data_IF_669342837611
#
_entry.id   IF_669342837611
#
_cell.length_a   1.000
_cell.length_b   1.000
_cell.length_c   1.000
_cell.angle_alpha   90.00
_cell.angle_beta   90.00
_cell.angle_gamma   90.00
#
_symmetry.space_group_name_H-M   'P 1'
#
loop_
_entity.id
_entity.type
_entity.pdbx_description
1 polymer ?
#
# COMPACT_ATOMS: atom_id res chain seq x y z
N UNK A 1 -7.17 -46.51 -58.87
CA UNK A 1 -5.69 -47.44 -58.48
C UNK A 1 -5.20 -46.62 -57.33
N UNK A 2 -4.79 -47.68 -56.75
CA UNK A 2 -3.83 -47.84 -55.46
C UNK A 2 -3.46 -46.53 -54.18
N UNK A 3 -4.51 -46.41 -53.09
CA UNK A 3 -3.95 -47.61 -51.91
C UNK A 3 -2.58 -46.63 -51.47
N UNK A 4 -2.11 -46.51 -49.95
CA UNK A 4 -3.13 -47.20 -48.79
C UNK A 4 -2.59 -46.14 -47.40
N UNK A 5 -2.88 -45.73 -46.49
CA UNK A 5 -3.45 -46.19 -45.09
C UNK A 5 -2.72 -45.60 -44.01
N UNK A 6 -3.23 -45.04 -43.19
CA UNK A 6 -3.14 -45.09 -41.83
C UNK A 6 -2.29 -46.14 -41.09
N UNK A 7 -1.96 -45.95 -40.07
CA UNK A 7 -2.19 -45.53 -38.32
C UNK A 7 -1.01 -44.83 -37.31
N UNK A 8 -1.73 -44.04 -36.18
CA UNK A 8 -0.84 -44.27 -35.18
C UNK A 8 -1.61 -45.69 -34.11
N UNK A 9 -0.86 -46.23 -33.40
CA UNK A 9 -0.81 -45.55 -31.89
C UNK A 9 0.66 -45.51 -31.12
N UNK A 10 0.94 -45.13 -29.79
CA UNK A 10 0.74 -45.30 -28.26
C UNK A 10 1.70 -46.10 -27.46
N UNK A 11 2.42 -45.55 -26.55
CA UNK A 11 3.45 -45.99 -25.59
C UNK A 11 4.45 -47.49 -25.86
N UNK A 12 5.71 -47.48 -25.20
CA UNK A 12 5.54 -47.09 -23.15
C UNK A 12 7.25 -46.84 -23.18
N UNK A 13 7.56 -46.55 -22.04
CA UNK A 13 8.83 -47.07 -20.94
C UNK A 13 9.99 -46.51 -21.97
N UNK A 14 10.77 -45.75 -21.09
CA UNK A 14 12.06 -45.77 -20.17
C UNK A 14 12.40 -44.68 -19.49
N UNK A 15 13.15 -45.07 -17.92
CA UNK A 15 13.14 -44.45 -16.82
C UNK A 15 14.60 -43.55 -17.34
N UNK A 16 15.09 -42.24 -16.76
CA UNK A 16 16.08 -42.39 -15.81
C UNK A 16 15.46 -41.56 -14.82
N UNK A 17 15.73 -41.98 -13.49
CA UNK A 17 15.51 -41.68 -11.71
C UNK A 17 16.76 -40.24 -11.51
N UNK A 18 16.41 -39.22 -11.04
CA UNK A 18 17.19 -38.59 -10.43
C UNK A 18 16.35 -37.80 -9.02
N UNK A 19 17.03 -38.74 -7.37
CA UNK A 19 16.47 -39.19 -6.54
C UNK A 19 15.61 -37.99 -6.06
N UNK A 20 14.70 -38.09 -5.33
CA UNK A 20 13.67 -37.12 -4.40
C UNK A 20 14.15 -37.22 -3.09
N UNK A 21 14.63 -36.44 -2.21
CA UNK A 21 15.25 -36.93 -1.15
C UNK A 21 13.64 -36.13 0.21
N UNK A 22 13.19 -36.98 0.13
CA UNK A 22 11.91 -36.17 1.44
C UNK A 22 12.31 -36.14 2.61
N UNK A 23 12.25 -35.10 3.34
CA UNK A 23 12.26 -35.04 4.68
C UNK A 23 11.86 -33.67 5.12
N UNK A 24 10.71 -33.79 5.14
CA UNK A 24 9.61 -32.43 5.79
C UNK A 24 8.45 -33.06 6.63
N UNK A 25 8.33 -33.70 7.57
CA UNK A 25 7.61 -33.82 8.97
C UNK A 25 7.54 -32.25 9.61
N UNK A 26 6.15 -31.77 9.31
CA UNK A 26 5.83 -30.55 10.34
C UNK A 26 6.64 -29.88 11.19
N UNK A 27 6.49 -28.61 11.46
CA UNK A 27 6.40 -27.43 12.29
C UNK A 27 6.71 -26.18 11.48
N UNK A 28 5.54 -25.39 11.68
CA UNK A 28 5.79 -23.90 11.44
C UNK A 28 4.61 -23.19 10.73
N UNK A 29 3.59 -23.02 11.18
CA UNK A 29 2.73 -22.16 10.57
C UNK A 29 3.13 -20.56 11.34
N UNK A 30 3.32 -19.43 10.49
CA UNK A 30 3.01 -18.01 11.09
C UNK A 30 4.39 -17.15 10.63
N UNK A 31 5.20 -17.56 9.64
CA UNK A 31 6.15 -16.55 9.13
C UNK A 31 6.10 -16.12 8.04
N UNK A 32 4.90 -16.55 6.93
CA UNK A 32 4.77 -16.11 5.77
C UNK A 32 4.09 -15.27 5.33
N UNK A 33 3.90 -13.92 6.16
CA UNK A 33 3.42 -12.59 5.86
C UNK A 33 3.92 -11.57 5.97
N UNK A 34 5.21 -11.84 6.07
CA UNK A 34 6.20 -10.65 6.15
C UNK A 34 7.15 -10.64 4.75
N UNK A 35 7.45 -11.93 4.56
CA UNK A 35 8.24 -11.76 3.94
C UNK A 35 7.88 -11.69 2.32
N UNK A 36 6.93 -11.15 1.91
CA UNK A 36 6.32 -11.17 0.23
C UNK A 36 6.30 -9.37 0.19
N UNK A 37 6.81 -8.91 1.25
CA UNK A 37 6.93 -7.34 1.04
C UNK A 37 8.49 -6.22 0.36
N UNK A 38 9.33 -7.95 0.70
CA UNK A 38 10.83 -7.23 -0.07
C UNK A 38 10.87 -7.99 -1.47
N UNK A 39 10.69 -7.92 -2.49
CA UNK A 39 11.76 -8.06 -4.00
C UNK A 39 11.15 -6.93 -5.07
N UNK A 40 12.07 -6.09 -4.84
CA UNK A 40 12.35 -5.43 -6.39
C UNK A 40 13.82 -5.53 -6.51
N UNK A 41 14.05 -5.81 -7.25
CA UNK A 41 15.73 -6.46 -7.70
C UNK A 41 16.99 -5.89 -8.01
N UNK A 42 17.99 -6.15 -7.52
CA UNK A 42 18.90 -6.44 -8.07
C UNK A 42 19.40 -5.41 -9.72
N UNK A 43 20.45 -4.87 -8.96
CA UNK A 43 21.93 -4.47 -10.08
C UNK A 43 23.15 -3.57 -9.36
N UNK A 44 24.25 -3.84 -8.56
CA UNK A 44 24.88 -3.33 -8.65
C UNK A 44 25.91 -2.06 -8.44
N UNK A 45 25.77 -1.43 -7.20
CA UNK A 45 26.67 -0.51 -6.59
C UNK A 45 27.36 -1.32 -5.25
N UNK A 46 28.21 -1.91 -4.43
CA UNK A 46 28.52 -2.23 -3.14
C UNK A 46 28.48 -0.67 -2.41
N UNK A 47 27.63 0.00 -1.70
CA UNK A 47 28.13 0.92 -0.51
C UNK A 47 27.73 0.54 0.84
N UNK A 48 28.78 0.07 1.37
CA UNK A 48 28.70 -0.55 2.73
C UNK A 48 28.10 0.60 3.59
N UNK A 49 26.25 0.88 3.99
CA UNK A 49 25.96 1.64 4.88
C UNK A 49 24.86 0.78 5.56
N UNK A 50 25.47 0.49 6.85
CA UNK A 50 24.66 0.06 7.87
C UNK A 50 23.34 0.33 8.39
N UNK A 51 22.62 -0.06 7.75
CA UNK A 51 20.79 0.35 8.01
C UNK A 51 20.82 -0.63 9.55
N UNK A 52 20.52 0.30 10.13
CA UNK A 52 20.45 -0.39 12.16
C UNK A 52 18.53 -0.94 12.23
N UNK A 53 18.52 -1.97 12.32
CA UNK A 53 17.45 -2.40 12.48
C UNK A 53 16.90 -1.67 13.94
N UNK A 54 15.48 -1.03 14.21
CA UNK A 54 15.35 -1.15 15.87
C UNK A 54 14.63 -2.35 16.58
N UNK A 55 15.74 -3.17 16.47
CA UNK A 55 15.93 -3.82 17.82
C UNK A 55 16.29 -3.25 18.94
N UNK A 56 15.51 -3.69 20.39
CA UNK A 56 15.76 -3.47 21.74
C UNK A 56 17.05 -4.57 21.95
N UNK A 57 18.60 -4.42 21.11
CA UNK A 57 19.52 -5.62 21.99
C UNK A 57 19.96 -4.73 23.81
N UNK A 58 19.24 -5.52 24.87
CA UNK A 58 19.82 -5.11 25.91
C UNK A 58 21.08 -5.73 26.20
N UNK A 59 21.96 -5.02 26.17
CA UNK A 59 23.74 -5.78 26.10
C UNK A 59 23.34 -5.80 27.89
N UNK A 60 23.29 -7.41 28.23
CA UNK A 60 23.90 -7.37 29.42
C UNK A 60 25.64 -8.21 29.39
N UNK A 61 26.29 -7.40 30.03
CA UNK A 61 27.41 -7.44 30.26
C UNK A 61 27.31 -8.04 31.54
N UNK A 62 28.26 -9.62 31.39
CA UNK A 62 29.02 -10.07 32.30
C UNK A 62 29.55 -11.23 31.86
N UNK A 63 30.50 -11.91 32.33
CA UNK A 63 31.83 -12.79 31.97
C UNK A 63 31.21 -13.99 32.19
N UNK A 64 32.09 -15.12 31.60
CA UNK A 64 31.79 -16.76 31.30
C UNK A 64 32.71 -17.07 33.19
N UNK A 65 31.74 -18.06 33.65
CA UNK A 65 32.50 -19.48 33.67
C UNK A 65 31.39 -20.63 34.64
N UNK A 66 31.21 -21.50 33.77
CA UNK A 66 30.77 -22.86 34.35
C UNK A 66 29.67 -23.23 35.25
N UNK A 67 29.59 -24.46 35.24
CA UNK A 67 28.63 -25.65 35.56
C UNK A 67 27.47 -25.61 36.55
N UNK A 68 26.56 -26.30 35.62
CA UNK A 68 25.62 -27.62 35.83
C UNK A 68 25.16 -27.35 37.86
N UNK A 69 23.88 -27.39 37.59
CA UNK A 69 22.83 -27.68 38.55
C UNK A 69 21.87 -27.54 38.38
N UNK A 70 20.52 -28.54 38.44
CA UNK A 70 19.15 -28.25 38.27
C UNK A 70 18.60 -27.14 39.04
N UNK A 71 17.15 -26.24 38.73
CA UNK A 71 16.42 -25.95 38.73
C UNK A 71 15.01 -26.04 38.00
N UNK A 72 14.57 -26.47 38.02
CA UNK A 72 13.12 -26.52 37.78
C UNK A 72 12.78 -25.61 38.52
N UNK A 73 12.35 -24.53 38.81
CA UNK A 73 11.27 -23.90 39.25
C UNK A 73 11.65 -22.23 39.12
N UNK A 74 11.60 -21.54 37.81
CA UNK A 74 11.08 -20.42 37.40
C UNK A 74 10.62 -19.90 36.30
N UNK A 75 9.73 -20.37 36.16
CA UNK A 75 8.56 -19.71 35.43
C UNK A 75 7.67 -18.86 36.24
N UNK A 76 8.02 -17.65 36.52
CA UNK A 76 7.34 -16.42 36.95
C UNK A 76 7.09 -15.93 35.97
N UNK A 77 5.90 -16.07 35.64
CA UNK A 77 4.72 -15.03 34.80
C UNK A 77 5.01 -13.58 35.19
N UNK A 78 6.16 -12.85 34.69
CA UNK A 78 6.21 -11.33 34.51
C UNK A 78 4.72 -11.10 34.23
N UNK A 79 4.62 -10.43 35.27
CA UNK A 79 3.11 -9.73 34.89
C UNK A 79 4.11 -8.48 34.75
N UNK A 80 3.62 -8.19 33.42
CA UNK A 80 4.12 -6.98 32.93
C UNK A 80 4.09 -6.09 33.86
N UNK A 81 4.66 -5.28 34.20
CA UNK A 81 4.65 -3.98 35.51
C UNK A 81 3.86 -2.73 34.65
N UNK A 82 2.73 -2.29 34.82
CA UNK A 82 2.28 -1.08 34.10
C UNK A 82 3.20 -0.23 33.93
N UNK A 83 3.92 -0.06 34.79
CA UNK A 83 5.46 1.39 34.71
C UNK A 83 5.99 0.64 33.80
N UNK A 84 6.73 -0.64 33.32
CA UNK A 84 7.19 -0.74 32.04
C UNK A 84 7.06 -0.46 30.91
N UNK A 85 5.41 -0.34 30.51
CA UNK A 85 3.96 -0.24 29.25
C UNK A 85 4.43 1.65 29.33
N UNK A 86 4.32 2.50 30.49
CA UNK A 86 4.06 3.62 30.32
C UNK A 86 5.30 4.40 30.10
N UNK A 87 6.60 3.94 30.17
CA UNK A 87 7.84 3.82 30.54
C UNK A 87 8.34 4.00 28.77
N UNK A 88 7.65 2.80 27.70
CA UNK A 88 7.89 2.32 27.05
C UNK A 88 7.20 3.17 25.61
N UNK A 89 6.03 3.66 26.31
CA UNK A 89 4.80 4.25 25.98
C UNK A 89 5.22 5.72 25.11
N UNK A 90 6.09 6.12 26.66
CA UNK A 90 6.63 7.86 26.72
C UNK A 90 7.97 7.44 25.83
N UNK A 91 8.60 6.70 25.53
CA UNK A 91 10.08 6.74 24.59
C UNK A 91 9.12 6.71 23.22
N UNK A 92 8.38 6.02 22.60
CA UNK A 92 7.35 6.23 21.39
C UNK A 92 6.94 7.16 21.45
N UNK A 93 6.00 8.06 22.47
CA UNK A 93 5.50 8.70 22.19
C UNK A 93 7.16 10.24 21.76
N UNK A 94 7.67 10.25 22.27
CA UNK A 94 9.00 10.89 22.11
C UNK A 94 9.76 10.79 20.85
N UNK A 95 9.63 9.43 20.04
CA UNK A 95 10.34 8.86 19.30
C UNK A 95 9.71 9.64 18.16
N UNK A 96 7.92 10.02 18.13
CA UNK A 96 7.29 10.16 16.78
C UNK A 96 7.24 11.23 17.15
N UNK A 97 7.22 12.14 18.00
CA UNK A 97 6.99 13.54 17.83
C UNK A 97 8.44 14.31 17.71
N UNK A 98 9.79 13.79 17.86
CA UNK A 98 10.87 13.87 16.75
C UNK A 98 11.16 13.40 15.53
N UNK A 99 9.69 12.93 14.68
CA UNK A 99 9.39 12.91 13.30
C UNK A 99 8.19 13.49 12.86
N UNK A 100 7.98 14.24 13.57
CA UNK A 100 6.91 15.09 13.18
C UNK A 100 6.52 15.70 11.40
N UNK A 101 7.79 15.76 11.05
CA UNK A 101 7.38 16.19 9.57
C UNK A 101 7.04 14.83 8.40
N UNK A 102 6.63 13.60 8.95
CA UNK A 102 5.90 12.47 8.39
C UNK A 102 4.55 12.41 8.80
N UNK A 103 3.77 12.14 7.76
CA UNK A 103 2.17 11.55 7.86
C UNK A 103 2.30 10.29 8.77
N UNK A 104 3.30 9.50 9.08
CA UNK A 104 3.20 8.54 9.77
C UNK A 104 2.80 8.68 11.32
N UNK A 105 4.17 9.69 11.73
CA UNK A 105 4.33 10.22 13.23
C UNK A 105 2.96 10.92 13.81
N UNK A 106 2.54 11.69 12.79
CA UNK A 106 1.45 12.79 12.81
C UNK A 106 0.16 11.31 13.07
N UNK A 107 -0.17 10.77 12.39
CA UNK A 107 -1.47 9.45 12.13
C UNK A 107 -1.32 9.15 13.58
N UNK A 108 0.09 8.06 13.93
CA UNK A 108 -0.31 7.76 15.68
C UNK A 108 0.10 8.62 16.42
N UNK A 109 0.51 10.05 16.41
CA UNK A 109 0.21 10.30 17.35
C UNK A 109 -0.90 11.00 17.56
N UNK A 110 -2.24 11.45 16.87
CA UNK A 110 -3.09 11.84 16.71
C UNK A 110 -4.01 10.34 17.51
N UNK A 111 -3.53 9.21 16.71
CA UNK A 111 -4.20 7.83 17.49
C UNK A 111 -3.97 7.70 18.90
N UNK A 112 -2.26 7.80 18.88
CA UNK A 112 -3.00 8.13 20.74
C UNK A 112 -3.38 8.98 21.65
N UNK A 113 -3.75 10.01 20.98
CA UNK A 113 -4.66 11.35 21.63
C UNK A 113 -3.01 12.29 21.97
N UNK A 114 -2.05 12.25 21.55
CA UNK A 114 -0.53 12.77 21.79
C UNK A 114 -0.31 13.57 20.72
N UNK A 115 -0.67 14.77 20.46
CA UNK A 115 -0.06 15.38 19.09
C UNK A 115 -0.62 17.47 19.21
N UNK A 116 0.14 17.80 19.14
CA UNK A 116 -0.18 19.47 19.68
C UNK A 116 -0.25 20.29 18.09
N UNK A 117 0.69 19.41 16.91
CA UNK A 117 0.83 20.49 15.80
C UNK A 117 -0.35 19.51 14.74
N UNK A 118 -0.05 21.24 13.79
CA UNK A 118 -1.33 20.74 12.53
C UNK A 118 -0.91 20.31 11.97
N UNK A 119 -1.92 19.66 10.96
CA UNK A 119 -1.08 18.45 9.93
C UNK A 119 -0.68 19.45 8.89
N UNK A 120 -0.52 20.58 9.14
CA UNK A 120 0.44 21.25 7.54
C UNK A 120 1.56 21.81 7.84
N UNK A 121 2.43 20.80 9.20
CA UNK A 121 3.51 20.83 9.27
C UNK A 121 4.03 19.57 8.50
N UNK A 122 3.52 18.79 8.39
CA UNK A 122 4.02 17.29 8.08
C UNK A 122 4.08 17.69 6.09
N UNK A 123 5.37 16.71 5.56
CA UNK A 123 6.06 17.44 4.15
C UNK A 123 5.89 15.90 3.55
N UNK A 124 6.20 14.73 4.12
CA UNK A 124 6.42 13.66 3.93
C UNK A 124 6.02 12.81 4.61
N UNK A 125 5.54 11.56 3.38
CA UNK A 125 5.06 10.18 4.00
C UNK A 125 5.63 8.89 2.97
N UNK A 126 5.76 7.62 3.45
CA UNK A 126 6.47 7.09 2.89
C UNK A 126 5.35 6.28 1.88
N UNK A 127 5.81 5.55 1.13
CA UNK A 127 5.48 5.24 -0.35
C UNK A 127 4.82 3.89 0.37
N UNK A 128 5.66 2.92 1.45
CA UNK A 128 4.94 1.87 1.77
C UNK A 128 3.85 2.11 2.80
N UNK A 129 3.51 3.45 3.13
CA UNK A 129 2.48 3.78 3.56
C UNK A 129 1.11 4.18 2.75
N UNK A 130 1.11 4.23 1.49
CA UNK A 130 -0.04 4.19 0.23
C UNK A 130 -0.83 2.82 0.14
N UNK A 131 -1.29 2.64 1.66
CA UNK A 131 -1.87 1.03 1.70
C UNK A 131 -3.17 0.82 0.32
N UNK A 132 -3.82 2.37 0.12
CA UNK A 132 -4.91 2.14 -1.01
C UNK A 132 -4.77 1.44 -2.42
N UNK A 133 -3.48 2.11 -2.60
CA UNK A 133 -2.43 1.75 -3.49
C UNK A 133 -2.17 0.35 -3.95
N UNK A 134 -1.73 -0.29 -2.64
CA UNK A 134 -0.92 -1.58 -2.00
C UNK A 134 -1.98 -2.80 -2.31
N UNK A 135 -3.29 -2.16 -1.69
CA UNK A 135 -4.13 -3.02 -1.53
C UNK A 135 -5.04 -3.64 -2.64
N UNK A 136 -5.08 -2.58 -3.65
CA UNK A 136 -5.33 -2.61 -5.14
C UNK A 136 -4.42 -3.47 -5.86
N UNK A 137 -3.08 -3.24 -6.00
CA UNK A 137 -2.11 -3.25 -6.81
C UNK A 137 -1.78 -4.81 -6.69
N UNK A 138 -1.52 -4.76 -5.17
CA UNK A 138 -1.58 -6.19 -4.73
C UNK A 138 -2.41 -7.28 -4.50
N UNK A 139 -3.54 -7.28 -4.99
CA UNK A 139 -4.60 -7.82 -4.98
C UNK A 139 -4.85 -9.10 -5.72
N UNK A 140 -5.07 -10.13 -4.86
CA UNK A 140 -4.82 -11.40 -5.44
C UNK A 140 -6.16 -11.79 -7.11
N UNK A 141 -5.43 -12.17 -7.61
CA UNK A 141 -5.88 -12.68 -8.79
C UNK A 141 -7.09 -13.63 -8.54
N UNK A 142 -8.31 -13.53 -9.31
CA UNK A 142 -9.66 -13.72 -9.21
C UNK A 142 -9.40 -15.76 -9.56
N UNK A 143 -8.44 -15.94 -10.14
CA UNK A 143 -8.50 -17.54 -11.10
C UNK A 143 -8.22 -18.20 -9.56
N UNK A 144 -7.24 -16.96 -8.80
CA UNK A 144 -6.62 -17.93 -7.42
C UNK A 144 -7.91 -18.51 -6.44
N UNK A 145 -8.60 -17.32 -6.50
CA UNK A 145 -9.77 -17.93 -5.39
C UNK A 145 -10.60 -18.24 -6.05
N UNK A 146 -11.15 -18.39 -7.23
CA UNK A 146 -12.17 -19.31 -8.45
C UNK A 146 -11.39 -20.41 -7.66
N UNK A 147 -10.76 -21.40 -7.70
CA UNK A 147 -10.04 -22.19 -7.93
C UNK A 147 -10.22 -23.11 -6.57
N UNK A 148 -9.84 -21.88 -5.31
CA UNK A 148 -10.07 -22.30 -3.85
C UNK A 148 -11.74 -22.29 -3.61
N UNK A 149 -12.60 -21.88 -4.50
CA UNK A 149 -13.77 -22.07 -4.44
C UNK A 149 -14.75 -23.76 -4.68
N UNK A 150 -13.56 -23.77 -6.17
CA UNK A 150 -13.96 -25.27 -6.10
C UNK A 150 -13.25 -26.23 -5.99
N UNK A 151 -12.38 -26.22 -5.51
CA UNK A 151 -11.69 -27.22 -4.80
C UNK A 151 -12.43 -27.62 -2.99
N UNK A 152 -12.18 -26.51 -2.33
CA UNK A 152 -12.58 -26.68 -1.05
C UNK A 152 -14.33 -26.84 -0.83
N UNK A 153 -14.57 -26.96 -1.66
CA UNK A 153 -16.64 -27.00 -1.91
C UNK A 153 -17.07 -26.09 -1.20
N UNK A 154 -18.42 -25.49 -1.39
CA UNK A 154 -19.41 -24.62 -1.18
C UNK A 154 -19.31 -24.11 0.53
N UNK A 155 -17.96 -24.97 1.16
CA UNK A 155 -18.17 -24.28 2.55
C UNK A 155 -17.42 -23.20 2.91
N UNK A 156 -17.01 -22.83 1.96
CA UNK A 156 -16.19 -20.87 1.89
C UNK A 156 -17.36 -19.83 2.89
N UNK A 157 -17.31 -19.74 4.18
CA UNK A 157 -18.15 -18.63 4.25
C UNK A 157 -17.73 -17.34 3.64
N UNK A 158 -18.80 -16.58 3.20
CA UNK A 158 -18.60 -15.43 2.68
C UNK A 158 -17.63 -14.31 3.32
N UNK A 159 -17.06 -14.46 4.25
CA UNK A 159 -15.86 -13.81 5.16
C UNK A 159 -14.54 -14.13 4.50
N UNK A 160 -14.22 -15.09 3.91
CA UNK A 160 -13.47 -15.71 2.93
C UNK A 160 -13.12 -15.00 1.97
N UNK A 161 -14.37 -14.05 1.61
CA UNK A 161 -14.01 -13.81 -0.14
C UNK A 161 -13.46 -12.56 0.06
N UNK A 162 -12.14 -12.27 -1.11
CA UNK A 162 -11.14 -11.32 -0.77
C UNK A 162 -12.14 -9.84 -1.06
N UNK A 163 -11.68 -8.86 -0.50
CA UNK A 163 -12.60 -7.50 -0.88
C UNK A 163 -12.01 -6.89 -1.54
N UNK A 164 -10.84 -7.38 -1.80
CA UNK A 164 -10.53 -6.75 -3.19
C UNK A 164 -9.78 -7.99 -4.67
N UNK A 165 -10.05 -7.56 -5.49
CA UNK A 165 -9.91 -8.74 -6.55
C UNK A 165 -8.89 -8.41 -7.87
N UNK A 166 -8.15 -8.90 -8.53
CA UNK A 166 -7.05 -8.81 -9.91
C UNK A 166 -8.01 -8.88 -10.83
N UNK A 167 -8.40 -8.61 -11.55
CA UNK A 167 -8.76 -9.52 -13.28
C UNK A 167 -7.42 -8.94 -14.08
N UNK A 168 -6.92 -10.00 -14.67
CA UNK A 168 -6.05 -9.83 -15.69
C UNK A 168 -5.38 -11.01 -16.55
N UNK A 169 -5.57 -10.92 -18.09
CA UNK A 169 -5.73 -10.16 -18.92
C UNK A 169 -7.27 -9.38 -19.20
N UNK A 170 -7.76 -8.73 -19.43
CA UNK A 170 -8.86 -7.99 -20.07
C UNK A 170 -8.73 -7.91 -21.80
N UNK A 171 -8.94 -8.83 -22.43
CA UNK A 171 -8.75 -8.54 -24.04
C UNK A 171 -9.71 -8.15 -24.58
N UNK A 172 -11.68 -8.18 -24.03
CA UNK A 172 -12.17 -7.17 -25.09
C UNK A 172 -13.22 -7.50 -23.97
N UNK A 173 -14.66 -7.16 -24.28
CA UNK A 173 -15.91 -6.39 -23.74
C UNK A 173 -16.80 -7.85 -23.48
N UNK A 174 -16.63 -9.24 -23.72
CA UNK A 174 -16.88 -10.69 -23.33
C UNK A 174 -16.28 -10.84 -22.14
N UNK A 175 -14.99 -10.83 -21.86
CA UNK A 175 -14.69 -10.63 -20.57
C UNK A 175 -15.20 -9.99 -19.44
N UNK A 176 -14.82 -8.56 -19.98
CA UNK A 176 -15.73 -7.65 -19.09
C UNK A 176 -17.50 -7.74 -18.58
N UNK A 177 -18.39 -8.24 -19.23
CA UNK A 177 -19.53 -8.68 -19.21
C UNK A 177 -19.46 -9.78 -18.00
N UNK A 178 -18.80 -11.15 -18.21
CA UNK A 178 -18.65 -12.20 -17.52
C UNK A 178 -18.16 -11.76 -15.88
N UNK A 179 -17.29 -10.80 -16.02
CA UNK A 179 -17.10 -10.53 -14.33
C UNK A 179 -17.99 -9.72 -13.84
N UNK A 180 -18.57 -8.74 -15.02
CA UNK A 180 -19.73 -7.93 -14.54
C UNK A 180 -21.34 -9.08 -13.84
N UNK A 181 -21.27 -10.28 -14.71
CA UNK A 181 -22.41 -11.41 -14.47
C UNK A 181 -22.01 -12.47 -14.09
N UNK A 182 -20.79 -12.01 -13.17
CA UNK A 182 -20.07 -13.01 -12.07
C UNK A 182 -21.04 -12.70 -10.22
N UNK A 183 -21.56 -14.13 -10.00
CA UNK A 183 -22.41 -13.85 -8.53
C UNK A 183 -21.82 -13.36 -7.37
N UNK A 184 -20.63 -13.39 -7.55
CA UNK A 184 -19.75 -12.94 -6.47
C UNK A 184 -19.11 -11.55 -6.42
N UNK A 185 -19.67 -10.46 -7.32
CA UNK A 185 -18.56 -9.74 -8.01
C UNK A 185 -19.19 -8.30 -7.10
N UNK A 186 -20.91 -8.44 -6.34
CA UNK A 186 -20.96 -7.63 -5.42
C UNK A 186 -20.54 -7.84 -4.55
N UNK A 187 -20.12 -8.41 -3.50
CA UNK A 187 -19.37 -8.48 -2.25
C UNK A 187 -17.97 -7.89 -2.28
N UNK A 188 -16.97 -7.54 -3.55
CA UNK A 188 -15.87 -6.83 -3.83
C UNK A 188 -16.28 -5.34 -3.18
N UNK A 189 -15.09 -4.93 -2.51
CA UNK A 189 -15.26 -3.87 -2.33
C UNK A 189 -14.12 -2.53 -3.38
N UNK A 190 -13.55 -3.54 -4.12
CA UNK A 190 -13.14 -2.52 -5.24
C UNK A 190 -12.32 -4.17 -5.98
N UNK A 191 -12.07 -3.55 -7.18
CA UNK A 191 -11.23 -4.10 -7.90
C UNK A 191 -10.04 -3.89 -9.02
N UNK A 192 -9.12 -4.75 -8.90
CA UNK A 192 -7.91 -4.22 -10.27
C UNK A 192 -8.53 -4.45 -11.94
N UNK A 193 -8.30 -3.83 -12.70
CA UNK A 193 -8.51 -4.50 -14.16
C UNK A 193 -7.24 -3.94 -14.90
N UNK A 194 -6.72 -5.15 -15.56
CA UNK A 194 -5.87 -5.18 -16.31
C UNK A 194 -6.13 -5.14 -17.78
N UNK A 195 -6.45 -4.22 -18.34
CA UNK A 195 -6.30 -4.26 -19.87
C UNK A 195 -5.42 -4.28 -20.68
N UNK A 196 -5.44 -5.42 -21.81
CA UNK A 196 -4.41 -5.69 -22.68
C UNK A 196 -4.89 -6.03 -23.77
N UNK A 197 -5.48 -4.89 -24.38
CA UNK A 197 -6.47 -4.84 -26.10
C UNK A 197 -5.86 -3.71 -26.95
N UNK A 198 -6.32 -3.86 -27.96
CA UNK A 198 -5.92 -2.56 -28.78
C UNK A 198 -7.36 -1.47 -28.80
N UNK A 199 -8.56 -1.67 -28.22
CA UNK A 199 -9.22 -1.02 -27.76
C UNK A 199 -10.27 -1.67 -27.36
N UNK A 200 -10.85 -0.97 -25.99
CA UNK A 200 -12.02 -1.47 -25.60
C UNK A 200 -13.32 -0.31 -24.94
N UNK A 201 -14.93 -0.38 -25.31
CA UNK A 201 -15.26 0.29 -24.75
C UNK A 201 -16.55 -0.20 -23.75
N UNK A 202 -15.94 0.52 -22.73
CA UNK A 202 -16.44 0.45 -21.54
C UNK A 202 -17.93 0.94 -21.61
N UNK A 203 -18.50 -0.21 -20.92
CA UNK A 203 -20.37 -0.23 -20.79
C UNK A 203 -20.68 1.28 -20.32
N UNK A 204 -22.09 1.82 -20.45
CA UNK A 204 -22.65 2.85 -19.54
C UNK A 204 -23.28 2.50 -18.44
N UNK A 205 -23.85 1.17 -18.19
CA UNK A 205 -24.29 0.74 -17.21
C UNK A 205 -23.85 -1.03 -16.34
N UNK A 206 -24.71 -1.48 -16.13
CA UNK A 206 -24.12 -3.02 -15.49
C UNK A 206 -23.56 -2.84 -14.62
N UNK A 207 -22.80 -1.99 -14.16
CA UNK A 207 -21.11 -1.99 -13.52
C UNK A 207 -21.41 -2.77 -11.77
N UNK A 208 -20.90 -3.48 -11.58
CA UNK A 208 -21.19 -4.08 -10.35
C UNK A 208 -20.72 -2.65 -8.91
N UNK A 209 -21.11 -2.95 -7.99
CA UNK A 209 -21.40 -2.06 -6.49
C UNK A 209 -20.11 -1.47 -6.19
N UNK A 210 -18.63 -1.45 -7.44
CA UNK A 210 -17.56 -1.06 -6.74
C UNK A 210 -17.27 0.38 -6.04
N UNK A 211 -16.84 0.50 -5.09
CA UNK A 211 -16.22 1.53 -4.39
C UNK A 211 -15.19 2.48 -4.89
N UNK A 212 -14.36 1.43 -5.17
CA UNK A 212 -12.51 1.56 -5.72
C UNK A 212 -12.24 0.71 -6.54
N UNK A 213 -11.71 1.18 -7.89
CA UNK A 213 -10.97 1.03 -8.65
C UNK A 213 -9.91 1.15 -9.41
N UNK A 214 -8.40 -0.19 -9.90
CA UNK A 214 -7.73 0.60 -10.18
C UNK A 214 -7.88 -0.25 -11.61
N UNK A 215 -7.30 0.83 -12.68
CA UNK A 215 -6.87 0.56 -13.90
C UNK A 215 -5.76 0.58 -14.52
N UNK A 216 -5.42 -0.78 -14.91
CA UNK A 216 -3.75 -0.88 -15.46
C UNK A 216 -4.17 -0.79 -17.41
N UNK A 217 -3.75 0.18 -17.83
CA UNK A 217 -4.29 -0.20 -19.45
C UNK A 217 -2.50 0.17 -20.34
N UNK A 218 -2.23 -1.48 -20.89
CA UNK A 218 -0.91 -1.38 -21.68
C UNK A 218 -0.90 -0.57 -22.93
N UNK A 219 -2.19 -0.78 -23.82
CA UNK A 219 -2.10 0.21 -25.16
C UNK A 219 -3.34 0.18 -26.06
N UNK A 220 -3.41 1.18 -27.06
CA UNK A 220 -5.09 1.11 -27.32
C UNK A 220 -5.58 2.24 -26.93
N UNK A 221 -7.25 1.99 -27.44
CA UNK A 221 -7.83 3.54 -27.36
C UNK A 221 -9.00 2.51 -26.29
N UNK A 222 -9.53 3.49 -25.32
CA UNK A 222 -10.60 3.39 -24.53
C UNK A 222 -11.82 4.45 -24.38
N UNK A 223 -12.82 4.38 -24.52
CA UNK A 223 -13.98 4.77 -24.26
C UNK A 223 -15.16 3.96 -23.83
N UNK A 224 -16.15 5.10 -23.13
CA UNK A 224 -17.21 4.27 -22.61
C UNK A 224 -17.49 5.54 -21.21
N UNK A 225 -18.20 4.48 -20.22
CA UNK A 225 -18.29 5.95 -18.94
C UNK A 225 -16.99 4.31 -17.74
N UNK A 226 -16.78 4.84 -16.78
CA UNK A 226 -16.48 4.25 -15.45
C UNK A 226 -17.44 4.30 -14.38
N UNK A 227 -17.52 3.02 -13.45
CA UNK A 227 -18.46 3.50 -12.38
C UNK A 227 -18.67 4.62 -11.56
N UNK A 228 -20.15 5.17 -11.79
CA UNK A 228 -20.62 6.26 -11.47
C UNK A 228 -20.62 6.10 -9.71
N UNK A 229 -20.58 4.81 -9.08
CA UNK A 229 -20.37 5.14 -7.59
C UNK A 229 -19.27 4.87 -7.32
N UNK A 230 -17.84 5.32 -7.66
CA UNK A 230 -16.61 5.10 -7.69
C UNK A 230 -16.18 6.41 -6.47
N UNK A 231 -15.88 5.54 -5.65
CA UNK A 231 -14.99 6.88 -4.39
C UNK A 231 -13.46 6.73 -4.53
N UNK A 232 -12.77 5.63 -5.18
CA UNK A 232 -11.61 5.96 -5.54
C UNK A 232 -11.04 5.52 -7.00
N UNK A 233 -10.34 5.84 -7.79
CA UNK A 233 -9.79 5.82 -9.25
C UNK A 233 -8.57 5.69 -8.94
N UNK A 234 -8.07 4.78 -9.48
CA UNK A 234 -5.91 4.74 -9.54
C UNK A 234 -6.26 4.48 -11.21
N UNK A 235 -5.19 5.12 -11.97
CA UNK A 235 -4.55 4.93 -13.37
C UNK A 235 -3.31 4.42 -13.37
N UNK A 236 -2.73 3.52 -14.31
CA UNK A 236 -1.88 3.63 -14.60
C UNK A 236 -1.67 3.21 -15.81
N UNK A 237 -0.05 3.04 -16.53
CA UNK A 237 0.48 3.10 -17.67
C UNK A 237 -0.83 3.47 -18.82
N UNK A 238 -1.13 4.54 -18.54
CA UNK A 238 -2.03 4.99 -19.50
C UNK A 238 -1.04 6.53 -20.60
N UNK A 239 0.26 6.41 -20.30
CA UNK A 239 1.27 6.86 -20.59
C UNK A 239 1.43 7.10 -22.43
N UNK A 240 1.28 5.60 -22.36
CA UNK A 240 1.51 4.57 -23.78
C UNK A 240 -0.03 4.85 -24.53
N UNK A 241 -1.05 5.25 -23.79
CA UNK A 241 -2.50 5.05 -24.20
C UNK A 241 -2.90 6.03 -25.72
N UNK A 242 -3.58 6.00 -26.71
CA UNK A 242 -3.79 6.57 -27.67
C UNK A 242 -5.19 6.82 -27.61
N UNK A 243 -5.66 8.15 -28.09
CA UNK A 243 -7.30 8.22 -28.20
C UNK A 243 -8.45 7.66 -27.26
N UNK A 244 -7.84 8.25 -26.18
CA UNK A 244 -8.65 7.68 -24.98
C UNK A 244 -9.45 8.87 -24.57
N UNK A 245 -10.71 8.50 -24.52
CA UNK A 245 -12.08 9.45 -24.38
C UNK A 245 -12.31 10.20 -22.91
N UNK A 246 -11.61 10.89 -22.56
CA UNK A 246 -11.36 11.29 -20.93
C UNK A 246 -12.90 12.07 -20.35
N UNK A 247 -13.34 12.52 -21.27
CA UNK A 247 -14.45 13.31 -21.19
C UNK A 247 -16.00 12.50 -20.62
N UNK A 248 -16.01 10.87 -21.57
CA UNK A 248 -16.84 10.26 -21.38
C UNK A 248 -16.58 8.98 -20.25
N UNK A 249 -14.87 8.89 -20.22
CA UNK A 249 -14.37 8.07 -18.70
C UNK A 249 -15.31 8.52 -17.85
N UNK A 250 -14.58 9.59 -17.51
CA UNK A 250 -14.82 10.60 -15.96
C UNK A 250 -15.92 11.33 -15.92
N UNK A 251 -16.65 11.64 -17.27
CA UNK A 251 -17.95 12.42 -16.73
C UNK A 251 -18.76 11.90 -16.13
N UNK A 252 -18.70 11.19 -15.86
CA UNK A 252 -20.07 10.47 -14.72
C UNK A 252 -19.54 10.33 -13.03
N UNK A 253 -18.71 10.48 -13.00
CA UNK A 253 -17.40 10.15 -11.44
C UNK A 253 -17.79 11.42 -10.40
N UNK A 254 -19.28 11.51 -10.19
CA UNK A 254 -19.84 12.31 -9.65
C UNK A 254 -19.18 12.21 -7.91
N UNK A 255 -18.99 11.21 -7.70
CA UNK A 255 -18.86 10.88 -5.98
C UNK A 255 -17.73 11.00 -6.09
N UNK A 256 -16.55 11.02 -6.62
CA UNK A 256 -15.13 10.46 -6.39
C UNK A 256 -14.19 11.42 -5.78
N UNK A 257 -13.87 10.28 -4.41
CA UNK A 257 -13.19 11.38 -3.95
C UNK A 257 -11.42 10.96 -3.82
N UNK A 258 -10.98 10.20 -4.66
CA UNK A 258 -9.55 9.97 -4.33
C UNK A 258 -9.48 9.28 -5.79
N UNK A 259 -8.31 9.90 -6.66
CA UNK A 259 -7.49 10.02 -7.40
C UNK A 259 -6.13 9.70 -7.59
N UNK A 260 -5.49 8.30 -8.32
CA UNK A 260 -4.34 8.07 -8.34
C UNK A 260 -4.02 7.67 -9.58
N UNK A 261 -2.97 8.54 -9.98
CA UNK A 261 -2.23 8.16 -11.17
C UNK A 261 -0.63 8.21 -11.10
N UNK A 262 0.08 7.86 -12.39
CA UNK A 262 1.23 8.06 -12.22
C UNK A 262 2.15 8.56 -13.45
N UNK A 263 1.26 9.19 -14.06
CA UNK A 263 2.11 10.21 -14.78
C UNK A 263 1.16 11.75 -14.95
N UNK A 264 1.80 12.90 -14.85
CA UNK A 264 1.55 13.94 -14.59
C UNK A 264 0.74 14.85 -16.06
N UNK A 265 0.64 14.35 -16.79
CA UNK A 265 -0.18 14.86 -17.95
C UNK A 265 -1.74 14.48 -17.67
N UNK A 266 -1.63 12.78 -17.72
CA UNK A 266 -3.05 12.32 -17.24
C UNK A 266 -3.55 12.71 -15.88
N UNK A 267 -2.98 13.06 -15.00
CA UNK A 267 -3.45 13.86 -13.68
C UNK A 267 -4.02 14.95 -14.17
N UNK A 268 -3.52 16.04 -14.71
CA UNK A 268 -3.86 17.21 -14.88
C UNK A 268 -5.37 17.15 -16.21
N UNK A 269 -5.12 15.86 -17.41
CA UNK A 269 -6.22 16.00 -18.16
C UNK A 269 -7.74 15.40 -17.13
N UNK A 270 -6.82 14.35 -16.68
CA UNK A 270 -8.20 13.43 -15.66
C UNK A 270 -8.92 15.26 -14.80
N UNK A 271 -7.94 15.01 -13.82
CA UNK A 271 -8.50 16.16 -12.91
C UNK A 271 -9.69 17.46 -13.67
N UNK A 272 -8.50 17.97 -14.60
CA UNK A 272 -9.50 18.94 -15.57
C UNK A 272 -11.14 18.88 -16.24
N UNK A 273 -11.12 17.53 -16.01
CA UNK A 273 -12.42 16.64 -17.11
C UNK A 273 -13.13 15.96 -15.56
N UNK A 274 -12.88 16.39 -14.68
CA UNK A 274 -13.93 15.56 -14.14
C UNK A 274 -14.84 16.51 -13.42
N UNK A 275 -16.32 16.30 -13.77
CA UNK A 275 -17.48 17.48 -13.80
C UNK A 275 -17.41 17.85 -12.26
N UNK A 276 -17.08 17.18 -11.20
CA UNK A 276 -17.34 17.46 -9.59
C UNK A 276 -16.01 17.70 -9.30
N UNK A 277 -14.87 18.07 -9.65
CA UNK A 277 -13.21 18.72 -9.01
C UNK A 277 -13.46 18.92 -7.46
N UNK A 278 -14.53 19.35 -7.13
CA UNK A 278 -14.80 20.42 -6.08
C UNK A 278 -14.73 19.05 -5.02
N UNK A 279 -15.29 17.98 -4.89
CA UNK A 279 -15.63 16.95 -4.39
C UNK A 279 -14.57 15.65 -4.41
N UNK A 280 -13.37 16.11 -5.17
CA UNK A 280 -12.32 15.34 -5.10
C UNK A 280 -10.95 15.98 -3.84
N UNK A 281 -11.17 14.59 -2.85
CA UNK A 281 -10.47 15.76 -1.44
C UNK A 281 -9.04 15.14 -1.95
N UNK A 282 -8.48 13.81 -2.03
CA UNK A 282 -7.27 13.52 -2.52
C UNK A 282 -7.01 13.62 -3.67
N UNK A 283 -5.90 14.02 -4.33
CA UNK A 283 -5.01 13.50 -5.48
C UNK A 283 -3.87 13.01 -5.44
N UNK A 284 -3.31 12.12 -6.17
CA UNK A 284 -2.10 11.18 -5.76
C UNK A 284 -1.87 11.39 -7.41
N UNK A 285 -0.13 11.81 -7.48
CA UNK A 285 0.37 11.40 -9.01
C UNK A 285 1.98 10.67 -8.34
N UNK A 286 1.97 9.49 -8.92
CA UNK A 286 3.25 8.53 -8.78
C UNK A 286 4.22 9.38 -9.58
N UNK A 287 4.36 9.95 -10.64
CA UNK A 287 5.07 10.75 -11.26
C UNK A 287 6.54 10.58 -10.53
N UNK A 288 7.62 10.06 -11.07
CA UNK A 288 9.16 10.29 -10.51
C UNK A 288 9.27 11.29 -10.82
N UNK A 289 9.29 11.89 -11.91
CA UNK A 289 9.46 12.94 -12.86
C UNK A 289 8.83 14.15 -12.06
N UNK A 290 8.08 14.54 -11.43
CA UNK A 290 7.93 15.82 -10.24
C UNK A 290 6.92 16.72 -10.99
N UNK A 291 6.99 16.68 -12.31
CA UNK A 291 6.95 17.58 -13.33
C UNK A 291 4.79 18.22 -12.31
N UNK A 292 4.19 17.66 -11.73
CA UNK A 292 3.29 18.09 -11.39
C UNK A 292 3.16 19.47 -9.78
N UNK A 293 4.67 19.45 -9.26
CA UNK A 293 4.81 21.13 -8.84
C UNK A 293 3.97 22.12 -9.03
N UNK A 294 4.09 22.17 -10.29
CA UNK A 294 3.45 23.72 -10.91
C UNK A 294 2.48 23.00 -11.57
N UNK A 295 1.53 22.14 -10.89
CA UNK A 295 0.15 22.17 -12.12
C UNK A 295 -0.75 23.17 -11.40
N UNK A 296 -1.97 24.15 -12.26
CA UNK A 296 -2.71 24.32 -11.77
C UNK A 296 -3.82 23.86 -10.42
N UNK A 297 -4.23 22.82 -10.78
CA UNK A 297 -4.83 22.29 -9.60
C UNK A 297 -4.16 22.36 -8.51
N UNK A 298 -2.73 22.42 -7.64
CA UNK A 298 -2.67 22.76 -6.89
C UNK A 298 -3.02 23.76 -6.26
N UNK A 299 -3.63 24.98 -6.66
CA UNK A 299 -4.34 25.77 -6.27
C UNK A 299 -5.49 25.55 -5.32
N UNK A 300 -6.27 24.67 -6.06
CA UNK A 300 -7.48 23.99 -5.56
C UNK A 300 -7.44 22.82 -4.17
N UNK A 301 -6.07 22.94 -3.54
CA UNK A 301 -5.72 21.60 -2.43
C UNK A 301 -5.68 22.85 -1.61
N UNK A 302 -5.64 22.19 -0.16
CA UNK A 302 -5.23 22.97 1.38
C UNK A 302 -3.53 22.70 1.45
N UNK A 303 -3.03 21.88 0.94
CA UNK A 303 -2.15 20.97 1.36
C UNK A 303 -1.33 20.40 0.22
N UNK A 304 -0.04 19.55 0.63
CA UNK A 304 0.87 18.80 0.15
C UNK A 304 1.63 18.12 0.55
N UNK A 305 2.14 16.67 0.75
CA UNK A 305 3.47 15.78 0.46
C UNK A 305 3.29 15.05 -0.40
N UNK A 306 5.10 15.16 -0.37
CA UNK A 306 5.91 14.20 -0.99
C UNK A 306 5.67 12.50 -0.15
N UNK A 307 5.93 12.25 -1.57
CA UNK A 307 5.77 10.30 -1.53
C UNK A 307 7.71 10.12 -1.23
N UNK A 308 7.98 9.35 -0.60
CA UNK A 308 9.30 9.07 -0.64
C UNK A 308 9.42 7.66 -0.36
N UNK A 309 10.71 7.12 -0.75
CA UNK A 309 11.21 5.93 0.04
C UNK A 309 10.85 5.63 1.70
N UNK A 310 10.71 4.58 2.23
CA UNK A 310 11.13 4.03 3.85
C UNK A 310 11.78 4.36 4.39
N UNK A 311 12.93 3.97 3.67
CA UNK A 311 14.49 4.72 4.04
C UNK A 311 14.87 6.31 4.02
N UNK A 312 13.54 6.99 3.71
CA UNK A 312 14.11 8.58 3.32
C UNK A 312 13.01 9.47 4.36
N UNK A 313 12.44 8.60 5.04
CA UNK A 313 10.84 9.35 5.88
C UNK A 313 10.57 9.25 7.15
N UNK A 314 11.95 10.44 7.43
CA UNK A 314 12.26 10.97 8.47
C UNK A 314 12.49 12.42 8.62
N UNK A 315 12.41 13.04 9.71
CA UNK A 315 12.64 14.13 9.69
C UNK A 315 14.35 15.13 9.63
N UNK A 316 15.13 13.52 9.95
CA UNK A 316 16.44 14.23 9.84
C UNK A 316 16.82 14.25 8.15
N UNK A 317 16.82 13.37 7.56
CA UNK A 317 16.57 12.95 5.94
C UNK A 317 15.83 14.64 5.30
N UNK A 318 14.82 14.86 6.11
CA UNK A 318 14.56 16.29 5.21
C UNK A 318 15.10 17.26 5.52
N UNK A 319 15.68 17.17 6.82
CA UNK A 319 16.87 18.40 7.11
C UNK A 319 17.73 18.53 6.42
N UNK A 320 18.63 17.46 6.22
CA UNK A 320 19.28 17.00 5.49
C UNK A 320 19.80 17.16 4.12
N UNK A 321 18.19 16.95 3.19
CA UNK A 321 18.31 16.96 1.88
C UNK A 321 17.73 19.00 1.93
N UNK A 322 17.59 19.65 3.15
CA UNK A 322 16.71 20.90 3.11
C UNK A 322 17.97 21.68 3.13
N UNK A 323 19.04 21.11 4.06
CA UNK A 323 20.36 22.11 4.24
C UNK A 323 20.81 21.96 2.91
N UNK A 324 21.05 20.78 2.13
CA UNK A 324 22.06 20.50 0.70
C UNK A 324 21.21 21.97 0.17
N UNK A 325 19.95 21.36 -0.20
CA UNK A 325 19.34 22.44 -1.04
C UNK A 325 19.86 24.26 -0.76
N UNK A 326 19.89 24.48 0.59
CA UNK A 326 19.92 26.21 0.99
C UNK A 326 21.63 26.00 0.36
N UNK A 327 22.46 25.06 0.68
CA UNK A 327 23.46 25.39 0.34
C UNK A 327 24.04 25.54 -1.14
N UNK A 328 23.45 24.42 -1.88
CA UNK A 328 23.65 24.41 -3.24
C UNK A 328 22.81 26.15 -3.92
N UNK A 329 21.93 26.33 -3.29
CA UNK A 329 21.24 27.57 -3.86
C UNK A 329 22.19 28.48 -3.43
N UNK A 330 23.19 28.79 -2.44
CA UNK A 330 24.35 29.55 -1.84
C UNK A 330 24.66 29.66 -3.03
N UNK A 331 25.69 28.73 -2.90
CA UNK A 331 27.09 27.89 -4.08
C UNK A 331 26.58 27.84 -5.32
N UNK A 332 25.46 29.15 -5.64
CA UNK A 332 25.40 29.13 -7.41
C UNK A 332 26.71 29.59 -8.02
N UNK A 333 27.79 29.84 -7.41
CA UNK A 333 28.96 30.65 -7.98
C UNK A 333 30.55 29.91 -7.67
N UNK A 334 30.45 28.90 -7.03
CA UNK A 334 31.71 28.03 -7.49
C UNK A 334 31.60 26.75 -6.94
N UNK A 335 32.02 26.04 -8.34
CA UNK A 335 31.97 24.68 -8.58
C UNK A 335 33.64 24.25 -7.94
N UNK A 336 33.10 23.48 -7.06
CA UNK A 336 34.37 23.34 -6.26
C UNK A 336 35.19 22.31 -7.24
N UNK A 337 36.71 22.33 -7.51
CA UNK A 337 37.74 21.84 -8.30
C UNK A 337 37.93 20.21 -8.55
N UNK A 338 36.78 19.61 -7.93
CA UNK A 338 36.30 18.53 -8.13
C UNK A 338 35.15 17.76 -9.26
N UNK A 339 34.31 18.75 -9.42
CA UNK A 339 32.82 18.48 -10.14
C UNK A 339 31.86 17.64 -9.34
N UNK A 340 32.09 16.62 -8.56
CA UNK A 340 31.24 15.80 -7.68
C UNK A 340 30.05 17.04 -6.90
N UNK A 341 28.78 16.95 -7.68
CA UNK A 341 27.68 17.89 -7.21
C UNK A 341 26.97 16.41 -5.71
N UNK A 342 27.41 16.80 -4.69
CA UNK A 342 26.28 16.10 -3.63
C UNK A 342 24.70 16.46 -3.77
N UNK A 343 24.41 15.50 -4.83
CA UNK A 343 22.99 14.50 -5.24
C UNK A 343 22.33 14.44 -3.93
N UNK A 344 22.23 15.17 -3.01
CA UNK A 344 21.31 14.76 -1.99
C UNK A 344 20.01 15.81 -2.23
N UNK A 345 19.14 14.93 -2.66
CA UNK A 345 17.78 14.91 -3.33
C UNK A 345 16.66 14.18 -2.58
N UNK A 346 15.77 13.84 -2.22
CA UNK A 346 14.44 13.00 -2.05
C UNK A 346 14.55 12.30 -3.52
N UNK A 347 14.67 10.83 -2.93
CA UNK A 347 14.24 9.86 -4.34
C UNK A 347 12.20 9.84 -4.47
N UNK A 348 12.35 10.91 -4.92
CA UNK A 348 10.60 11.06 -5.09
C UNK A 348 9.85 10.20 -5.92
N UNK A 349 8.88 9.73 -5.17
CA UNK A 349 8.06 8.93 -6.18
C UNK A 349 6.66 8.94 -5.89
N UNK A 350 6.16 10.10 -5.71
CA UNK A 350 5.47 10.82 -6.04
C UNK A 350 4.56 12.08 -4.87
N UNK A 351 3.58 12.58 -5.66
CA UNK A 351 2.68 13.69 -4.58
C UNK A 351 1.44 13.09 -3.83
N UNK A 352 1.26 14.13 -2.88
CA UNK A 352 -0.14 14.21 -2.52
C UNK A 352 -0.81 15.42 -2.18
N UNK A 353 -2.14 15.75 -2.83
CA UNK A 353 -2.63 16.85 -2.86
C UNK A 353 -3.70 16.66 -1.94
N UNK A 354 -4.45 17.62 -1.27
CA UNK A 354 -5.24 16.77 -0.23
C UNK A 354 -6.10 18.16 0.34
N UNK A 355 -7.06 17.74 0.08
CA UNK A 355 -8.68 19.25 0.65
C UNK A 355 -8.60 18.68 2.10
N UNK A 356 -9.14 17.45 2.58
CA UNK A 356 -9.07 16.65 3.76
C UNK A 356 -8.71 15.99 4.32
N UNK A 357 -8.32 15.97 5.90
CA UNK A 357 -7.31 15.77 6.43
C UNK A 357 -8.05 14.17 6.79
N UNK A 358 -9.15 13.94 7.00
CA UNK A 358 -9.57 12.65 7.37
C UNK A 358 -9.70 11.59 5.83
N UNK A 359 -9.37 12.37 4.65
CA UNK A 359 -8.78 11.18 3.74
C UNK A 359 -7.15 10.92 3.95
N UNK A 360 -6.66 11.45 3.96
CA UNK A 360 -5.05 11.16 4.64
C UNK A 360 -5.05 9.90 5.54
N UNK A 361 -5.81 10.22 6.51
CA UNK A 361 -5.85 8.72 7.50
C UNK A 361 -6.35 7.47 6.60
N UNK A 362 -7.28 7.80 5.60
CA UNK A 362 -8.02 6.50 4.44
C UNK A 362 -6.87 5.84 4.10
N UNK A 363 -5.59 6.83 3.43
CA UNK A 363 -5.06 6.10 2.04
C UNK A 363 -3.94 5.74 3.10
N UNK A 364 -3.41 6.26 4.18
CA UNK A 364 -2.03 6.13 4.99
C UNK A 364 -3.17 5.24 6.21
N UNK A 365 -3.41 4.14 5.99
CA UNK A 365 -3.85 3.04 6.94
C UNK A 365 -2.63 2.54 7.50
N UNK A 366 -2.78 3.29 9.57
CA UNK A 366 -1.48 2.59 10.02
C UNK A 366 -2.22 1.95 10.99
N UNK A 367 -2.10 1.34 12.00
CA UNK A 367 -2.21 0.40 13.17
C UNK A 367 -1.13 0.62 14.19
N UNK A 368 -1.09 1.29 15.53
CA UNK A 368 -0.60 1.16 16.52
C UNK A 368 0.41 -0.11 16.68
N UNK A 369 1.64 0.14 17.32
CA UNK A 369 2.21 -1.28 17.88
C UNK A 369 0.72 -2.00 18.82
N UNK A 370 1.04 -3.60 18.46
CA UNK A 370 0.09 -4.21 19.51
C UNK A 370 0.35 -3.91 20.90
N UNK A 371 1.27 -3.59 21.16
CA UNK A 371 1.67 -3.38 22.92
C UNK A 371 0.86 -2.02 23.28
N UNK A 372 1.07 -1.03 22.23
CA UNK A 372 -0.33 0.19 22.64
C UNK A 372 -1.52 0.00 22.15
N UNK A 373 -1.98 -0.65 21.67
CA UNK A 373 -3.35 -0.84 20.99
C UNK A 373 -3.91 -1.51 22.51
N UNK A 374 -4.86 -0.34 22.95
CA UNK A 374 -5.36 -0.78 24.44
C UNK A 374 -5.70 -2.24 24.03
N UNK A 375 -6.01 -2.83 25.21
CA UNK A 375 -7.28 -4.11 25.64
C UNK A 375 -8.57 -3.42 25.85
N UNK A 376 -9.28 -2.48 25.00
CA UNK A 376 -10.06 -1.72 25.09
C UNK A 376 -11.78 -2.73 25.70
N UNK A 377 -11.40 -3.66 25.46
CA UNK A 377 -12.04 -5.15 26.01
C UNK A 377 -12.17 -5.19 27.35
N UNK A 378 -11.20 -4.73 28.33
CA UNK A 378 -11.19 -4.70 29.84
C UNK A 378 -11.73 -3.24 30.17
N UNK A 379 -11.28 -2.34 29.69
CA UNK A 379 -11.49 -1.21 30.51
C UNK A 379 -12.72 -0.40 30.48
N UNK A 380 -14.10 -0.86 29.19
CA UNK A 380 -15.22 -0.66 29.07
C UNK A 380 -15.86 -1.92 29.83
N UNK A 381 -15.70 -3.00 30.80
CA UNK A 381 -16.05 -3.59 32.00
C UNK A 381 -15.86 -3.12 33.01
N UNK A 382 -14.58 -2.07 33.42
CA UNK A 382 -14.59 -1.51 34.45
C UNK A 382 -15.16 0.06 34.86
N UNK A 383 -15.16 0.01 33.42
CA UNK A 383 -16.17 1.61 33.49
C UNK A 383 -17.74 1.42 34.06
N UNK A 384 -17.95 0.49 33.18
CA UNK A 384 -19.49 -0.14 33.55
C UNK A 384 -19.45 -1.11 35.49
N UNK A 385 -19.11 -1.32 35.70
CA UNK A 385 -18.81 -1.45 37.21
C UNK A 385 -18.39 -0.33 38.07
N UNK A 386 -18.00 0.48 37.85
CA UNK A 386 -17.98 1.78 38.24
C UNK A 386 -19.36 3.03 38.35
N UNK A 387 -19.85 2.73 37.08
CA UNK A 387 -21.05 3.42 37.17
C UNK A 387 -21.99 2.69 37.97
N UNK A 388 -22.22 1.39 37.87
CA UNK A 388 -23.08 1.02 38.28
C UNK A 388 -22.76 0.94 40.12
N UNK A 389 -21.74 0.92 40.79
CA UNK A 389 -21.59 0.91 42.51
C UNK A 389 -21.24 2.58 42.77
N UNK A 390 -21.31 3.50 41.32
CA UNK A 390 -21.89 5.01 41.89
C UNK A 390 -23.23 5.40 41.58
N UNK A 391 -23.97 4.62 40.91
CA UNK A 391 -25.23 4.77 41.12
C UNK A 391 -26.32 3.36 41.93
N UNK A 392 -26.12 2.81 43.23
CA UNK A 392 -26.10 2.48 44.36
C UNK A 392 -26.92 1.24 44.21
N UNK A 393 -26.27 0.49 43.18
CA UNK A 393 -26.57 -0.87 42.41
C UNK A 393 -26.27 -2.09 43.39
#
# INVERSE_FOLDING_TARGET
MATSNVAVPADDLNSKAVALIVNKDSFSNYADIASRQFNENSLGVLVSSKTYPILLSIENNSSSVSTVTDVSDFSRKRKYNDSDNDFALSLYVKSLEKNDLTLESWLLLRALRRGKRALSYCKIMSYSSLTIKHRLTGADRVEKWINLLTTEGSDLELKNIPKFVKYEPIMDLSDLDEIYKARNVNYLHGASLCFDTLGITLPAHGYPEWKNLWVYHRTGYMKGCFPSNLIMLGLSNFGSAFNISWSELVGRLTKLAILVTDNCSITSTVYNTLPSKHKLKVLICLDKKCRCYNALYKKSFRGELTIVPASQNSNSFYYDVSQARKANKRNNMRRDMKGERFNFRFTIRGKIFYRDDGYLSKICKLELPEVFRSTDAKTIGVQKRSKRFAAGF
#
